data_IF_169643219508
#
_entry.id   IF_169643219508
#
_cell.length_a   1.000
_cell.length_b   1.000
_cell.length_c   1.000
_cell.angle_alpha   90.00
_cell.angle_beta   90.00
_cell.angle_gamma   90.00
#
_symmetry.space_group_name_H-M   'P 1'
#
loop_
_entity.id
_entity.type
_entity.pdbx_description
1 polymer ?
#
# COMPACT_ATOMS: atom_id res chain seq x y z
N UNK A 1 -6.06 -34.70 63.92
CA UNK A 1 -6.87 -33.49 62.89
C UNK A 1 -6.53 -34.75 61.25
N UNK A 2 -7.46 -34.69 60.84
CA UNK A 2 -8.22 -35.74 59.79
C UNK A 2 -7.74 -35.79 58.34
N UNK A 3 -6.85 -36.21 57.49
CA UNK A 3 -5.91 -36.61 56.18
C UNK A 3 -7.59 -36.42 55.52
N UNK A 4 -7.97 -35.72 54.67
CA UNK A 4 -8.57 -35.90 53.51
C UNK A 4 -7.95 -35.63 52.02
N UNK A 5 -7.61 -36.55 51.33
CA UNK A 5 -6.55 -36.17 49.96
C UNK A 5 -7.74 -36.92 49.18
N UNK A 6 -8.58 -36.40 48.55
CA UNK A 6 -9.45 -37.02 47.34
C UNK A 6 -9.13 -36.12 46.26
N UNK A 7 -8.44 -36.20 45.44
CA UNK A 7 -8.34 -35.64 43.91
C UNK A 7 -8.05 -36.90 43.30
N UNK A 8 -9.24 -37.48 42.84
CA UNK A 8 -9.23 -38.17 41.68
C UNK A 8 -9.92 -37.20 40.58
N UNK A 9 -8.32 -37.14 40.20
CA UNK A 9 -8.60 -36.42 38.42
C UNK A 9 -8.79 -37.58 37.64
N UNK A 10 -10.07 -37.82 37.17
CA UNK A 10 -10.47 -38.61 35.87
C UNK A 10 -9.42 -38.31 35.05
N UNK A 11 -8.20 -39.30 34.41
CA UNK A 11 -7.75 -38.89 33.21
C UNK A 11 -8.49 -39.68 32.60
N UNK A 12 -8.81 -38.15 31.05
CA UNK A 12 -9.73 -38.71 30.12
C UNK A 12 -9.00 -39.77 29.74
N UNK A 13 -9.09 -41.06 29.63
CA UNK A 13 -8.83 -42.13 28.96
C UNK A 13 -8.89 -41.76 27.17
N UNK A 14 -7.81 -41.49 26.94
CA UNK A 14 -7.41 -41.36 25.41
C UNK A 14 -7.98 -42.72 24.71
N UNK A 15 -9.17 -42.62 24.37
CA UNK A 15 -10.00 -44.48 23.57
C UNK A 15 -8.97 -44.29 22.68
N UNK A 16 -7.92 -45.44 22.48
CA UNK A 16 -7.52 -45.61 21.39
C UNK A 16 -8.15 -46.63 20.27
N UNK A 17 -8.68 -46.15 19.29
CA UNK A 17 -9.88 -46.88 18.34
C UNK A 17 -8.82 -48.12 17.66
N UNK A 18 -9.02 -49.22 17.70
CA UNK A 18 -8.66 -50.21 16.50
C UNK A 18 -9.20 -50.43 15.89
N UNK A 19 -8.44 -50.04 14.42
CA UNK A 19 -9.44 -49.64 12.95
C UNK A 19 -9.27 -51.20 12.57
N UNK A 20 -8.24 -51.58 13.16
CA UNK A 20 -8.95 -53.33 12.51
C UNK A 20 -9.40 -54.23 13.29
N UNK A 21 -10.41 -54.20 14.01
CA UNK A 21 -11.40 -54.20 14.46
C UNK A 21 -12.57 -54.75 13.71
N UNK A 22 -12.70 -56.08 13.32
CA UNK A 22 -13.66 -56.20 11.98
C UNK A 22 -15.62 -56.24 13.21
N UNK A 23 -15.59 -55.99 14.65
CA UNK A 23 -16.64 -55.88 14.67
C UNK A 23 -17.08 -54.35 15.21
N UNK A 24 -15.95 -53.15 14.66
CA UNK A 24 -15.86 -51.79 14.77
C UNK A 24 -16.52 -51.38 12.95
N UNK A 25 -17.87 -51.57 13.35
CA UNK A 25 -18.76 -50.92 12.02
C UNK A 25 -18.86 -49.59 12.57
N UNK A 26 -18.14 -48.84 11.50
CA UNK A 26 -18.03 -47.26 11.14
C UNK A 26 -19.36 -46.88 11.40
N UNK A 27 -20.24 -46.02 11.82
CA UNK A 27 -21.26 -45.58 11.93
C UNK A 27 -21.12 -44.49 10.61
N UNK A 28 -21.51 -45.17 9.73
CA UNK A 28 -21.70 -44.34 8.59
C UNK A 28 -22.53 -43.23 8.69
N UNK A 29 -23.26 -43.02 9.87
CA UNK A 29 -24.36 -42.22 10.32
C UNK A 29 -25.22 -42.87 9.29
N UNK A 30 -26.88 -42.89 10.23
CA UNK A 30 -27.85 -43.54 9.46
C UNK A 30 -28.26 -42.11 8.12
N UNK A 31 -27.98 -42.92 6.94
CA UNK A 31 -28.06 -41.97 5.55
C UNK A 31 -29.81 -41.44 5.58
N UNK A 32 -30.45 -41.14 6.45
CA UNK A 32 -31.74 -40.58 6.53
C UNK A 32 -32.09 -38.99 7.04
N UNK A 33 -30.52 -38.76 7.86
CA UNK A 33 -30.55 -37.28 8.36
C UNK A 33 -29.82 -36.56 7.41
N UNK A 34 -29.31 -36.75 6.23
CA UNK A 34 -29.15 -35.78 5.17
C UNK A 34 -30.30 -35.30 4.60
N UNK A 35 -30.54 -33.90 4.56
CA UNK A 35 -31.88 -33.83 3.96
C UNK A 35 -32.19 -34.31 2.35
N UNK A 36 -32.73 -34.96 2.00
CA UNK A 36 -33.22 -35.26 0.31
C UNK A 36 -32.76 -34.51 -0.76
N UNK A 37 -31.29 -34.96 -0.88
CA UNK A 37 -30.74 -34.90 -2.25
C UNK A 37 -31.26 -33.37 -2.48
N UNK A 38 -30.21 -32.41 -2.38
CA UNK A 38 -30.45 -31.00 -2.91
C UNK A 38 -29.82 -31.21 -4.54
N UNK A 39 -30.83 -30.58 -4.85
CA UNK A 39 -30.62 -30.59 -6.71
C UNK A 39 -29.19 -30.16 -7.07
N UNK A 40 -28.13 -30.61 -8.09
CA UNK A 40 -27.21 -29.85 -8.23
C UNK A 40 -26.68 -28.80 -7.95
N UNK A 41 -28.42 -28.00 -9.08
CA UNK A 41 -27.94 -26.12 -8.74
C UNK A 41 -27.98 -25.75 -7.17
N UNK A 42 -29.16 -26.20 -6.93
CA UNK A 42 -29.12 -25.62 -5.03
C UNK A 42 -27.63 -26.65 -4.63
N UNK A 43 -27.05 -27.23 -4.56
CA UNK A 43 -25.55 -27.57 -3.86
C UNK A 43 -24.52 -26.38 -4.47
N UNK A 44 -24.40 -25.98 -5.84
CA UNK A 44 -23.52 -24.94 -6.22
C UNK A 44 -23.72 -23.95 -5.57
N UNK A 45 -24.98 -23.31 -5.43
CA UNK A 45 -25.36 -22.00 -4.62
C UNK A 45 -24.98 -21.94 -3.19
N UNK A 46 -24.97 -23.45 -2.80
CA UNK A 46 -24.58 -23.30 -1.47
C UNK A 46 -23.08 -23.14 -1.19
N UNK A 47 -22.39 -23.96 -1.93
CA UNK A 47 -20.94 -23.71 -1.61
C UNK A 47 -20.43 -22.54 -2.28
N UNK A 48 -21.27 -21.98 -3.66
CA UNK A 48 -20.71 -20.25 -3.47
C UNK A 48 -20.73 -19.45 -2.53
N UNK A 49 -22.21 -19.70 -1.66
CA UNK A 49 -22.23 -19.06 -0.23
C UNK A 49 -21.27 -19.24 0.16
N UNK A 50 -20.90 -20.08 0.73
CA UNK A 50 -20.13 -20.31 1.32
C UNK A 50 -18.61 -19.95 1.35
N UNK A 51 -18.21 -20.07 -0.11
CA UNK A 51 -16.84 -19.53 -0.47
C UNK A 51 -17.02 -17.67 -0.32
N UNK A 52 -18.00 -17.22 -0.52
CA UNK A 52 -18.35 -16.23 -0.57
C UNK A 52 -18.41 -15.51 1.15
N UNK A 53 -19.03 -16.22 1.84
CA UNK A 53 -19.07 -16.12 3.61
C UNK A 53 -17.58 -15.78 3.63
N UNK A 54 -17.10 -17.16 3.59
CA UNK A 54 -14.97 -17.38 3.62
C UNK A 54 -14.73 -15.99 3.42
N UNK A 55 -14.65 -15.69 1.91
CA UNK A 55 -14.21 -14.50 1.17
C UNK A 55 -14.23 -13.21 2.02
N UNK A 56 -15.92 -12.57 2.53
CA UNK A 56 -15.82 -11.46 3.34
C UNK A 56 -15.45 -11.71 4.56
N UNK A 57 -15.12 -12.52 5.30
CA UNK A 57 -14.23 -13.13 6.92
C UNK A 57 -13.15 -12.37 6.39
N UNK A 58 -12.63 -12.81 5.57
CA UNK A 58 -11.11 -12.56 4.92
C UNK A 58 -10.63 -11.01 4.80
N UNK A 59 -11.59 -10.33 3.95
CA UNK A 59 -11.94 -8.51 3.59
C UNK A 59 -11.79 -7.99 5.03
N UNK A 60 -12.93 -8.45 6.00
CA UNK A 60 -12.86 -7.65 7.27
C UNK A 60 -11.87 -7.96 7.76
N UNK A 61 -11.06 -8.93 8.09
CA UNK A 61 -9.62 -9.64 8.41
C UNK A 61 -8.91 -8.47 7.94
N UNK A 62 -8.60 -8.48 6.59
CA UNK A 62 -8.00 -7.46 6.30
C UNK A 62 -7.93 -5.96 6.31
N UNK A 63 -9.39 -5.61 5.95
CA UNK A 63 -9.55 -4.25 6.88
C UNK A 63 -9.23 -3.94 8.00
N UNK A 64 -9.67 -4.52 8.84
CA UNK A 64 -9.13 -5.02 10.11
C UNK A 64 -8.14 -4.28 10.65
N UNK A 65 -6.95 -5.85 10.17
CA UNK A 65 -5.81 -5.68 10.04
C UNK A 65 -5.40 -4.13 9.47
N UNK A 66 -5.29 -3.91 8.42
CA UNK A 66 -4.76 -2.19 8.04
C UNK A 66 -5.24 -0.92 8.84
N UNK A 67 -6.68 -1.15 9.41
CA UNK A 67 -6.88 -0.03 10.48
C UNK A 67 -6.20 -0.26 11.31
N UNK A 68 -5.57 -1.18 11.98
CA UNK A 68 -5.21 -1.62 13.68
C UNK A 68 -3.86 -1.30 13.45
N UNK A 69 -3.10 -2.16 12.30
CA UNK A 69 -1.61 -1.96 12.41
C UNK A 69 -0.90 -0.63 11.65
N UNK A 70 -1.56 0.07 10.62
CA UNK A 70 -1.36 1.25 10.04
C UNK A 70 -1.88 2.68 9.85
N UNK A 71 -2.83 2.39 10.32
CA UNK A 71 -3.49 3.91 10.73
C UNK A 71 -4.11 4.31 11.68
N UNK A 72 -4.91 3.02 13.15
CA UNK A 72 -5.72 3.30 14.19
C UNK A 72 -4.75 4.66 15.06
N UNK A 73 -4.98 5.29 15.23
CA UNK A 73 -4.57 6.55 16.10
C UNK A 73 -3.00 6.81 15.52
N UNK A 74 -2.53 6.47 14.71
CA UNK A 74 -1.99 6.87 13.82
C UNK A 74 -1.64 8.52 12.92
N UNK A 75 -0.87 9.06 13.51
CA UNK A 75 -0.41 10.54 12.75
C UNK A 75 1.15 10.72 12.26
N UNK A 76 1.22 10.31 11.02
CA UNK A 76 2.34 10.23 10.37
C UNK A 76 2.40 11.11 10.07
N UNK A 77 3.92 12.17 10.29
CA UNK A 77 4.90 12.92 9.12
C UNK A 77 5.95 12.66 8.64
N UNK A 78 5.82 12.98 7.76
CA UNK A 78 6.94 12.78 5.93
C UNK A 78 7.47 13.67 5.42
N UNK A 79 8.59 13.65 4.74
CA UNK A 79 8.78 14.16 3.71
C UNK A 79 8.87 13.38 2.82
N UNK A 80 8.21 14.09 1.57
CA UNK A 80 8.17 13.16 0.41
C UNK A 80 8.35 13.72 -0.72
N UNK A 81 9.17 12.55 -1.55
CA UNK A 81 9.44 13.25 -2.97
C UNK A 81 8.30 12.53 -4.28
N UNK A 82 8.21 13.78 -5.08
CA UNK A 82 7.15 13.26 -6.11
C UNK A 82 8.32 13.34 -7.31
N UNK A 83 8.68 12.32 -7.96
CA UNK A 83 9.40 11.87 -9.22
C UNK A 83 8.17 12.10 -10.20
N UNK A 84 8.09 13.27 -11.43
CA UNK A 84 7.85 13.51 -12.37
C UNK A 84 8.36 12.72 -13.58
N UNK A 85 7.49 11.88 -15.12
CA UNK A 85 8.41 11.57 -15.52
C UNK A 85 7.97 12.48 -16.63
N UNK A 86 9.29 12.42 -17.53
CA UNK A 86 9.38 13.13 -19.05
C UNK A 86 8.38 12.93 -19.75
N UNK A 87 7.74 12.12 -19.59
CA UNK A 87 6.25 11.14 -20.21
C UNK A 87 5.16 12.24 -20.47
N UNK A 88 5.06 12.92 -19.34
CA UNK A 88 4.25 14.22 -19.39
C UNK A 88 4.54 15.62 -19.17
N UNK A 89 5.90 15.81 -18.77
CA UNK A 89 6.09 17.43 -18.64
C UNK A 89 6.84 17.62 -20.10
N UNK A 90 7.55 17.15 -20.68
CA UNK A 90 8.34 17.23 -22.18
C UNK A 90 7.77 16.31 -22.96
N UNK A 91 7.62 15.87 -23.64
CA UNK A 91 7.13 14.83 -24.46
C UNK A 91 8.69 14.71 -25.44
N UNK A 92 9.22 12.92 -25.13
CA UNK A 92 10.00 12.67 -25.73
C UNK A 92 11.55 12.73 -24.99
N UNK A 93 12.15 13.10 -24.28
CA UNK A 93 13.20 13.39 -23.26
C UNK A 93 13.31 12.65 -22.54
N UNK A 94 14.04 11.41 -22.82
CA UNK A 94 14.22 10.05 -22.67
C UNK A 94 15.96 10.36 -22.05
N UNK A 95 16.20 9.00 -21.43
CA UNK A 95 17.39 8.67 -20.60
C UNK A 95 18.73 8.08 -21.16
N UNK A 96 19.74 8.18 -21.16
CA UNK A 96 20.85 6.97 -21.73
C UNK A 96 21.10 6.28 -22.19
N UNK A 97 19.26 5.24 -21.49
CA UNK A 97 18.71 3.76 -21.48
C UNK A 97 17.81 4.13 -22.58
N UNK A 98 17.21 5.32 -23.27
CA UNK A 98 16.12 5.06 -24.11
C UNK A 98 14.76 5.33 -23.13
N UNK A 99 14.62 5.18 -21.66
CA UNK A 99 13.54 5.52 -20.99
C UNK A 99 13.18 6.84 -20.50
N UNK A 100 11.71 6.75 -20.40
CA UNK A 100 11.20 8.19 -19.96
C UNK A 100 12.50 8.55 -18.56
N UNK A 101 13.18 9.64 -18.51
CA UNK A 101 13.99 10.24 -17.15
C UNK A 101 12.64 10.79 -16.32
N UNK A 102 13.49 10.41 -15.00
CA UNK A 102 12.65 10.59 -13.99
C UNK A 102 12.89 12.29 -13.49
N UNK A 103 12.31 13.38 -13.40
CA UNK A 103 12.75 14.37 -12.81
C UNK A 103 12.40 14.65 -11.14
N UNK A 104 13.59 14.85 -10.62
CA UNK A 104 13.29 14.72 -8.85
C UNK A 104 13.34 16.18 -8.92
N UNK A 105 12.03 16.72 -8.11
CA UNK A 105 11.58 17.94 -7.75
C UNK A 105 12.78 18.77 -7.14
N UNK A 106 13.15 20.05 -7.31
CA UNK A 106 14.36 21.15 -6.23
C UNK A 106 13.79 20.97 -4.51
N UNK A 107 13.17 20.45 -4.44
CA UNK A 107 11.79 20.60 -2.84
C UNK A 107 11.11 19.51 -2.74
N UNK A 108 11.71 19.51 -1.90
CA UNK A 108 10.51 18.14 -0.90
C UNK A 108 9.40 18.33 -0.69
N UNK A 109 8.47 17.50 -0.61
CA UNK A 109 7.20 17.93 -0.15
C UNK A 109 6.75 17.59 1.88
N UNK A 110 6.35 18.12 2.44
CA UNK A 110 6.42 18.04 4.07
C UNK A 110 4.73 17.70 3.97
N UNK A 111 4.92 16.16 4.35
CA UNK A 111 2.78 15.63 5.01
C UNK A 111 2.21 15.15 6.29
N UNK A 112 1.69 15.48 6.72
CA UNK A 112 0.76 14.81 7.78
C UNK A 112 -0.34 14.07 7.14
N UNK A 113 -0.08 13.02 7.41
CA UNK A 113 -1.27 11.45 6.98
C UNK A 113 -2.07 11.41 8.31
N UNK A 114 -3.02 11.63 8.65
CA UNK A 114 -3.69 10.61 9.45
C UNK A 114 -5.24 9.70 8.80
N UNK A 115 -5.72 9.32 9.86
CA UNK A 115 -7.22 8.45 8.92
C UNK A 115 -8.03 8.29 10.42
N UNK A 116 -9.11 8.03 10.15
CA UNK A 116 -10.38 8.21 10.94
C UNK A 116 -11.11 6.97 10.83
N UNK A 117 -11.72 6.11 11.36
CA UNK A 117 -12.64 5.19 10.69
C UNK A 117 -14.11 5.79 11.26
N UNK A 118 -14.97 6.13 9.75
CA UNK A 118 -16.21 6.79 10.26
C UNK A 118 -17.37 5.74 9.74
N UNK A 119 -17.94 5.26 10.92
CA UNK A 119 -19.19 4.49 10.58
C UNK A 119 -20.09 4.80 9.97
N UNK A 120 -20.59 4.29 9.06
CA UNK A 120 -21.69 4.22 7.83
C UNK A 120 -22.89 3.58 8.77
N UNK A 121 -23.57 4.13 8.70
CA UNK A 121 -25.31 3.50 9.06
C UNK A 121 -25.99 3.90 7.94
N UNK A 122 -25.82 2.93 7.13
CA UNK A 122 -26.72 2.71 5.83
C UNK A 122 -27.60 1.43 6.10
N UNK A 123 -29.10 1.65 6.80
CA UNK A 123 -29.97 0.73 7.39
C UNK A 123 -30.20 0.26 5.25
N UNK A 124 -29.47 -1.22 5.56
CA UNK A 124 -29.83 -1.81 4.31
C UNK A 124 -30.76 -2.89 4.65
N UNK A 125 -31.50 -3.00 4.11
CA UNK A 125 -32.83 -4.45 4.20
C UNK A 125 -31.51 -6.01 5.11
N UNK A 126 -30.57 -6.02 4.47
CA UNK A 126 -29.80 -7.06 5.78
C UNK A 126 -29.14 -6.10 6.76
N UNK A 127 -30.14 -6.23 7.75
CA UNK A 127 -29.27 -5.59 9.42
C UNK A 127 -28.40 -5.66 9.44
N UNK A 128 -26.93 -6.72 9.43
CA UNK A 128 -26.12 -6.95 10.13
C UNK A 128 -25.21 -6.24 9.47
N UNK A 129 -24.43 -5.59 8.08
CA UNK A 129 -23.79 -4.40 7.36
C UNK A 129 -23.15 -3.57 7.92
N UNK A 130 -22.52 -3.24 9.37
CA UNK A 130 -22.01 -2.10 9.74
C UNK A 130 -20.85 -1.91 8.39
N UNK A 131 -21.22 -1.26 7.31
CA UNK A 131 -20.44 -0.64 6.70
C UNK A 131 -19.22 0.35 6.90
N UNK A 132 -17.98 -0.09 8.10
CA UNK A 132 -17.11 1.18 8.61
C UNK A 132 -16.07 1.55 7.36
N UNK A 133 -15.67 2.66 7.18
CA UNK A 133 -14.96 3.33 6.35
C UNK A 133 -13.76 3.75 6.72
N UNK A 134 -12.71 3.64 6.12
CA UNK A 134 -10.89 4.47 6.97
C UNK A 134 -10.96 5.43 5.96
N UNK A 135 -11.20 6.64 6.20
CA UNK A 135 -10.84 8.06 5.68
C UNK A 135 -9.28 8.53 5.82
N UNK A 136 -8.54 8.39 4.82
CA UNK A 136 -7.29 9.07 4.76
C UNK A 136 -7.60 10.46 4.47
N UNK A 137 -6.50 11.02 5.60
CA UNK A 137 -6.19 12.05 5.65
C UNK A 137 -4.81 12.69 4.99
N UNK A 138 -4.48 13.01 3.96
CA UNK A 138 -2.97 13.65 3.68
C UNK A 138 -2.83 15.07 3.38
N UNK A 139 -2.22 15.82 4.06
CA UNK A 139 -2.26 17.41 4.38
C UNK A 139 -0.63 17.88 4.08
N UNK A 140 -0.66 18.29 2.80
CA UNK A 140 0.76 18.88 2.63
C UNK A 140 1.06 20.19 3.64
N UNK A 141 1.98 20.27 4.14
CA UNK A 141 2.49 21.54 5.27
C UNK A 141 3.32 22.33 4.74
N UNK A 142 2.74 23.64 4.15
CA UNK A 142 3.53 24.59 3.87
C UNK A 142 4.29 25.15 5.11
N UNK A 143 5.63 26.01 5.04
CA UNK A 143 6.35 26.48 5.53
C UNK A 143 5.81 27.60 6.41
N UNK A 144 4.66 28.03 5.79
CA UNK A 144 4.50 28.38 7.19
C UNK A 144 3.65 28.45 7.95
N UNK A 145 2.94 27.20 7.58
CA UNK A 145 2.55 26.56 8.63
C UNK A 145 3.28 25.71 9.79
N UNK A 146 4.62 25.32 9.33
CA UNK A 146 5.50 24.96 10.23
C UNK A 146 6.02 25.87 11.33
N UNK A 147 6.12 27.25 10.69
CA UNK A 147 6.64 28.17 11.80
C UNK A 147 5.62 28.24 13.26
N UNK A 148 4.28 28.23 12.91
CA UNK A 148 3.26 28.54 13.84
C UNK A 148 2.91 27.32 14.84
N UNK A 149 3.17 25.92 13.83
CA UNK A 149 3.10 24.79 14.59
C UNK A 149 4.47 24.59 15.59
N UNK A 150 5.57 25.66 15.16
CA UNK A 150 6.50 25.50 15.98
C UNK A 150 6.47 26.69 17.51
N UNK A 151 5.63 27.54 17.06
CA UNK A 151 5.73 28.81 18.00
C UNK A 151 4.51 28.18 18.83
N UNK A 152 3.89 26.99 18.52
CA UNK A 152 2.55 26.87 19.71
C UNK A 152 2.80 25.64 20.51
N UNK A 153 4.46 24.93 19.97
CA UNK A 153 5.02 23.95 20.87
C UNK A 153 6.03 25.30 22.06
N UNK A 154 6.61 25.90 21.53
CA UNK A 154 7.30 26.60 22.41
C UNK A 154 6.74 27.47 23.90
N UNK A 155 5.30 27.61 23.36
CA UNK A 155 4.21 28.59 24.14
C UNK A 155 3.76 27.84 25.38
N UNK A 156 3.65 26.60 25.15
CA UNK A 156 3.06 25.13 25.85
C UNK A 156 3.94 24.91 27.13
N UNK A 157 5.70 25.20 26.55
CA UNK A 157 6.64 24.51 27.29
C UNK A 157 7.13 26.02 28.47
N UNK A 158 6.70 27.02 28.09
CA UNK A 158 7.23 28.22 29.13
C UNK A 158 6.66 28.07 30.00
N UNK A 159 5.05 27.68 30.12
CA UNK A 159 3.94 27.68 31.10
C UNK A 159 4.37 26.66 32.17
N UNK A 160 5.57 25.93 32.28
CA UNK A 160 6.37 24.73 32.94
C UNK A 160 7.26 25.44 34.05
N UNK A 161 7.15 26.30 34.98
CA UNK A 161 8.05 27.23 35.18
C UNK A 161 9.25 27.09 35.86
N UNK A 162 10.50 26.32 34.94
CA UNK A 162 11.90 26.62 35.71
C UNK A 162 12.92 26.84 34.98
N UNK A 163 13.32 28.48 35.65
CA UNK A 163 14.23 29.39 35.13
C UNK A 163 14.59 29.62 33.70
N UNK A 164 14.59 31.03 33.38
CA UNK A 164 15.24 31.96 32.26
C UNK A 164 16.56 31.20 32.56
N UNK A 165 17.48 30.73 31.76
CA UNK A 165 18.55 30.59 31.16
C UNK A 165 19.19 32.02 30.85
N UNK A 166 20.48 32.66 31.20
CA UNK A 166 20.96 33.53 30.97
C UNK A 166 21.99 34.18 29.69
N UNK A 167 20.94 33.18 28.51
CA UNK A 167 21.33 33.40 26.87
C UNK A 167 20.14 34.07 26.35
N UNK A 168 19.27 34.74 26.74
CA UNK A 168 18.73 35.40 25.57
C UNK A 168 18.63 37.16 25.77
N UNK A 169 19.76 37.60 26.79
CA UNK A 169 20.14 38.89 27.28
C UNK A 169 21.32 39.59 26.48
N UNK A 170 21.56 39.06 25.33
CA UNK A 170 22.94 39.21 24.25
C UNK A 170 22.34 39.52 23.42
N UNK A 171 21.44 39.20 22.64
CA UNK A 171 20.89 39.36 21.02
C UNK A 171 20.17 40.71 20.59
N UNK A 172 19.65 41.37 21.92
CA UNK A 172 18.95 43.08 21.83
C UNK A 172 19.56 44.32 21.30
N UNK A 173 21.29 43.85 21.46
CA UNK A 173 22.34 45.24 21.23
C UNK A 173 22.41 45.55 19.71
N UNK A 174 22.44 44.34 18.70
CA UNK A 174 22.94 44.85 17.26
C UNK A 174 22.27 44.96 15.87
N UNK A 175 21.09 45.48 16.46
CA UNK A 175 20.72 46.16 14.79
C UNK A 175 20.29 47.37 15.25
N UNK A 176 21.49 48.27 14.68
CA UNK A 176 21.35 49.91 14.14
C UNK A 176 22.35 49.91 12.85
N UNK A 177 21.38 49.58 11.50
CA UNK A 177 22.40 50.80 10.71
C UNK A 177 22.67 49.62 9.51
N UNK A 178 21.64 49.67 8.36
CA UNK A 178 21.95 49.77 6.80
C UNK A 178 20.44 49.45 6.38
N UNK A 179 20.24 50.85 5.79
CA UNK A 179 19.25 50.77 4.20
C UNK A 179 19.65 50.02 2.84
N UNK A 180 19.08 48.77 2.57
CA UNK A 180 19.45 48.27 1.61
C UNK A 180 18.04 48.04 0.91
N UNK A 181 18.17 48.58 -0.81
CA UNK A 181 17.04 48.54 -1.74
C UNK A 181 16.15 47.65 -1.97
N UNK A 182 14.79 47.64 -1.64
CA UNK A 182 13.57 46.79 -1.82
C UNK A 182 13.26 46.42 -3.25
N UNK A 183 14.43 45.71 -3.35
CA UNK A 183 13.82 44.93 -4.91
C UNK A 183 12.50 43.94 -4.81
N UNK A 184 11.43 44.67 -5.02
CA UNK A 184 10.30 43.74 -5.23
C UNK A 184 10.21 42.18 -5.82
N UNK A 185 11.14 40.93 -5.73
CA UNK A 185 10.88 39.84 -6.10
C UNK A 185 9.54 39.35 -5.70
N UNK A 186 8.74 39.68 -6.66
CA UNK A 186 7.29 38.93 -7.16
C UNK A 186 7.71 37.60 -7.20
N UNK A 187 7.69 36.97 -5.86
CA UNK A 187 8.19 35.60 -5.49
C UNK A 187 5.76 34.59 -6.07
N UNK A 188 6.07 34.51 -7.28
CA UNK A 188 5.18 33.97 -7.89
C UNK A 188 4.90 32.71 -6.74
N UNK A 189 4.33 32.25 -6.12
CA UNK A 189 3.72 31.32 -5.07
C UNK A 189 2.84 30.44 -5.66
N UNK A 190 2.96 29.69 -6.69
CA UNK A 190 2.67 28.57 -7.29
C UNK A 190 1.64 27.44 -6.25
N UNK A 191 -0.12 28.02 -5.59
CA UNK A 191 -0.24 27.69 -4.57
C UNK A 191 -0.38 26.16 -5.36
N UNK A 192 0.20 25.23 -4.84
CA UNK A 192 0.42 23.99 -4.48
C UNK A 192 -0.74 23.35 -3.65
N UNK A 193 -1.69 23.34 -4.76
CA UNK A 193 -3.06 22.89 -4.16
C UNK A 193 -2.63 21.66 -3.91
N UNK A 194 -2.93 21.12 -2.85
CA UNK A 194 -2.59 19.65 -1.97
C UNK A 194 -3.60 18.67 -2.84
N UNK A 195 -2.94 18.25 -3.72
CA UNK A 195 -3.68 17.02 -4.55
C UNK A 195 -4.43 16.02 -2.86
N UNK A 196 -5.18 16.14 -3.30
CA UNK A 196 -6.39 15.18 -2.37
C UNK A 196 -5.92 13.77 -2.80
N UNK A 197 -5.17 13.25 -2.08
CA UNK A 197 -4.48 11.43 -2.27
C UNK A 197 -5.53 10.44 -2.17
N UNK A 198 -5.35 9.37 -2.57
CA UNK A 198 -5.95 8.48 -3.24
C UNK A 198 -6.35 7.18 -2.87
N UNK A 199 -7.16 6.17 -2.40
CA UNK A 199 -8.35 6.45 -2.24
C UNK A 199 -8.41 7.33 -0.58
N UNK A 200 -9.38 8.15 -0.91
CA UNK A 200 -9.44 9.06 0.39
C UNK A 200 -10.16 8.07 1.41
N UNK A 201 -10.97 7.39 1.25
CA UNK A 201 -12.18 5.79 1.48
C UNK A 201 -12.01 4.85 1.62
N UNK A 202 -11.78 3.76 1.70
CA UNK A 202 -11.65 2.90 1.91
C UNK A 202 -13.01 2.09 3.09
N UNK A 203 -13.40 1.07 1.82
CA UNK A 203 -14.49 0.36 2.35
C UNK A 203 -13.74 -1.67 2.97
N UNK A 204 -14.37 -1.89 3.63
CA UNK A 204 -14.00 -3.17 4.10
C UNK A 204 -13.78 -3.81 2.54
N UNK A 205 -14.86 -4.16 1.42
CA UNK A 205 -14.76 -4.68 0.23
C UNK A 205 -13.57 -4.31 -0.70
N UNK A 206 -12.93 -3.08 -0.44
CA UNK A 206 -11.91 -3.07 -0.99
C UNK A 206 -10.84 -3.99 -1.16
N UNK A 207 -10.52 -4.62 0.49
CA UNK A 207 -9.81 -5.84 0.80
C UNK A 207 -9.56 -6.71 -0.51
N UNK A 208 -10.69 -7.17 -1.08
CA UNK A 208 -11.07 -8.07 -2.37
C UNK A 208 -9.57 -8.36 -2.69
N UNK A 209 -9.84 -9.72 -3.37
CA UNK A 209 -8.77 -9.88 -4.85
C UNK A 209 -8.70 -9.04 -5.43
N UNK A 210 -9.84 -8.87 -6.81
CA UNK A 210 -10.14 -7.83 -7.41
C UNK A 210 -9.61 -6.34 -7.16
N UNK A 211 -10.04 -6.00 -6.49
CA UNK A 211 -10.07 -4.80 -6.02
C UNK A 211 -8.24 -4.41 -5.64
N UNK A 212 -7.59 -5.54 -5.14
CA UNK A 212 -5.97 -5.18 -5.14
C UNK A 212 -5.75 -4.55 -3.72
N UNK A 213 -6.29 -4.49 -2.72
CA UNK A 213 -5.97 -3.98 -1.21
C UNK A 213 -5.87 -5.36 -0.65
N UNK A 214 -4.59 -5.53 0.10
CA UNK A 214 -3.96 -6.65 1.15
C UNK A 214 -3.25 -6.14 1.54
N UNK A 215 -3.27 -6.64 2.85
CA UNK A 215 -1.96 -6.51 4.14
C UNK A 215 -1.47 -7.86 4.20
N UNK A 216 0.11 -8.12 3.79
CA UNK A 216 0.60 -8.88 4.93
C UNK A 216 1.93 -8.89 5.46
N UNK A 217 1.89 -9.35 7.06
CA UNK A 217 3.03 -8.92 7.94
C UNK A 217 2.83 -7.24 7.81
N UNK A 218 3.93 -7.02 7.56
CA UNK A 218 4.64 -5.60 7.98
C UNK A 218 4.46 -4.66 6.40
N UNK A 219 3.56 -5.61 5.43
CA UNK A 219 3.63 -4.42 4.18
C UNK A 219 2.25 -4.93 4.13
N UNK A 220 1.81 -3.68 2.88
CA UNK A 220 0.32 -3.95 2.63
C UNK A 220 0.51 -3.16 1.18
N UNK A 221 -0.49 -3.16 0.48
CA UNK A 221 -0.43 -2.53 -0.67
C UNK A 221 -1.92 -2.00 -0.99
N UNK A 222 -2.27 -0.57 -1.48
CA UNK A 222 -3.93 -0.19 -1.61
C UNK A 222 -3.41 0.26 -3.90
N UNK A 223 -5.07 -0.18 -4.05
CA UNK A 223 -5.06 0.45 -5.66
C UNK A 223 -6.32 0.79 -6.03
N UNK A 224 -6.63 1.60 -6.56
CA UNK A 224 -7.36 2.71 -6.66
C UNK A 224 -7.62 2.89 -8.97
N UNK A 225 -8.65 2.83 -9.24
CA UNK A 225 -8.67 3.28 -10.55
C UNK A 225 -9.99 4.00 -11.00
N UNK A 226 -9.52 4.31 -12.21
CA UNK A 226 -10.85 5.12 -13.23
C UNK A 226 -10.99 4.23 -14.40
N UNK A 227 -12.49 4.20 -14.51
CA UNK A 227 -12.35 3.55 -15.69
C UNK A 227 -12.46 4.37 -16.80
N UNK A 228 -12.37 4.08 -18.32
CA UNK A 228 -12.50 4.95 -19.16
C UNK A 228 -13.70 4.85 -19.99
N UNK A 229 -14.21 6.48 -19.75
CA UNK A 229 -15.47 6.63 -20.53
C UNK A 229 -16.62 6.61 -19.07
N UNK A 230 -15.91 6.20 -18.44
CA UNK A 230 -16.82 6.65 -16.55
C UNK A 230 -16.70 7.53 -16.39
N UNK A 231 -18.51 8.52 -17.01
CA UNK A 231 -18.71 9.82 -16.79
C UNK A 231 -18.38 9.63 -14.79
N UNK A 232 -17.55 10.48 -13.67
CA UNK A 232 -17.63 10.67 -12.64
C UNK A 232 -18.89 10.58 -12.16
N UNK A 233 -19.94 9.67 -12.27
CA UNK A 233 -21.35 9.37 -11.77
C UNK A 233 -20.53 8.51 -10.77
N UNK A 234 -20.50 8.21 -9.08
CA UNK A 234 -19.74 7.13 -8.43
C UNK A 234 -20.19 6.01 -8.99
N UNK A 235 -18.71 4.87 -8.60
CA UNK A 235 -18.81 3.28 -9.18
C UNK A 235 -19.79 2.98 -8.35
N UNK A 236 -21.27 2.53 -8.81
CA UNK A 236 -21.87 1.48 -8.06
C UNK A 236 -21.43 0.39 -7.22
N UNK A 237 -21.74 0.40 -5.92
CA UNK A 237 -21.33 -0.48 -4.87
C UNK A 237 -21.43 -1.52 -5.26
N UNK A 238 -20.09 -2.59 -5.88
CA UNK A 238 -20.83 -3.62 -6.70
C UNK A 238 -21.66 -4.60 -5.39
N UNK A 239 -22.80 -4.99 -5.59
CA UNK A 239 -23.89 -5.85 -4.80
C UNK A 239 -22.99 -7.68 -4.71
N UNK A 240 -21.91 -7.84 -5.95
CA UNK A 240 -22.08 -9.11 -6.29
C UNK A 240 -20.85 -9.88 -6.57
N UNK A 241 -20.44 -10.44 -7.12
CA UNK A 241 -18.50 -10.98 -7.39
C UNK A 241 -18.49 -10.84 -8.84
N UNK A 242 -19.65 -11.15 -9.53
CA UNK A 242 -19.78 -10.74 -11.10
C UNK A 242 -19.65 -9.37 -11.60
N UNK A 243 -20.16 -8.34 -10.58
CA UNK A 243 -20.52 -7.24 -10.07
C UNK A 243 -18.80 -6.88 -9.83
N UNK A 244 -18.21 -7.13 -8.95
CA UNK A 244 -17.02 -7.30 -8.42
C UNK A 244 -15.55 -7.04 -9.48
N UNK A 245 -15.87 -8.27 -10.17
CA UNK A 245 -15.17 -8.79 -11.56
C UNK A 245 -15.46 -7.49 -12.25
N UNK A 246 -16.87 -7.41 -12.83
CA UNK A 246 -16.74 -6.50 -13.82
C UNK A 246 -16.60 -4.91 -13.48
N UNK A 247 -16.53 -4.49 -11.82
CA UNK A 247 -16.05 -2.76 -11.69
C UNK A 247 -14.77 -2.72 -11.58
N UNK A 248 -13.94 -4.15 -11.95
CA UNK A 248 -12.50 -3.89 -11.74
C UNK A 248 -11.77 -4.15 -13.13
N UNK A 249 -12.59 -4.17 -14.04
CA UNK A 249 -11.93 -4.97 -15.61
C UNK A 249 -12.37 -3.50 -16.24
N UNK A 250 -11.62 -2.97 -16.47
CA UNK A 250 -10.88 -1.82 -17.75
C UNK A 250 -11.25 -2.42 -19.18
N UNK A 251 -10.73 -1.16 -20.03
CA UNK A 251 -9.61 -0.46 -20.02
C UNK A 251 -10.08 0.61 -18.64
N UNK A 252 -8.58 1.00 -17.91
CA UNK A 252 -8.57 1.97 -17.19
C UNK A 252 -8.22 3.76 -18.11
N UNK A 253 -8.70 4.74 -17.66
CA UNK A 253 -8.02 5.86 -17.62
C UNK A 253 -7.10 6.50 -17.10
N UNK A 254 -7.46 5.55 -15.65
CA UNK A 254 -6.47 6.31 -14.10
C UNK A 254 -5.83 4.94 -13.10
N UNK A 255 -4.63 4.68 -12.92
CA UNK A 255 -4.70 3.76 -12.31
C UNK A 255 -3.68 4.10 -11.25
N UNK A 256 -3.93 4.24 -9.76
CA UNK A 256 -3.30 4.57 -8.80
C UNK A 256 -2.53 3.18 -7.86
N UNK A 257 -1.62 3.20 -7.60
CA UNK A 257 -1.03 1.95 -7.01
C UNK A 257 0.01 2.36 -5.67
N UNK A 258 -0.28 2.08 -4.04
CA UNK A 258 0.53 2.05 -3.34
C UNK A 258 1.01 0.98 -3.02
N UNK A 259 2.56 0.69 -2.35
CA UNK A 259 3.10 -0.17 -1.51
C UNK A 259 3.61 0.25 -0.59
N UNK A 260 3.37 -0.31 0.53
CA UNK A 260 4.08 0.40 1.99
C UNK A 260 4.48 -0.66 2.65
N UNK A 261 5.60 -0.55 2.99
CA UNK A 261 6.52 -1.52 4.44
C UNK A 261 6.50 -0.47 5.75
N UNK A 262 5.97 -0.94 6.78
CA UNK A 262 6.55 -0.37 8.21
C UNK A 262 7.66 -0.73 8.99
N UNK A 263 8.33 -0.50 9.83
CA UNK A 263 9.11 -1.10 10.69
C UNK A 263 9.06 -0.02 11.89
N UNK A 264 8.44 -0.93 12.84
CA UNK A 264 8.30 -0.21 14.19
C UNK A 264 7.45 1.13 13.78
N UNK A 265 8.24 2.37 14.38
CA UNK A 265 7.53 3.96 14.15
C UNK A 265 8.18 4.36 12.67
N UNK A 266 8.90 4.04 12.02
CA UNK A 266 9.05 4.20 10.65
C UNK A 266 8.39 3.58 9.47
N UNK A 267 7.98 4.14 8.61
CA UNK A 267 7.28 3.57 7.29
C UNK A 267 7.67 3.89 5.99
N UNK A 268 7.90 3.28 5.37
CA UNK A 268 8.58 3.55 3.47
C UNK A 268 7.31 3.55 2.80
N UNK A 269 6.52 4.05 1.53
CA UNK A 269 5.43 3.99 1.18
C UNK A 269 5.86 4.56 -0.65
N UNK A 270 5.53 3.74 -1.46
CA UNK A 270 5.85 4.26 -3.24
C UNK A 270 4.49 4.20 -3.24
N UNK A 271 4.39 5.57 -4.06
CA UNK A 271 2.74 5.47 -4.25
C UNK A 271 3.23 5.97 -6.05
N UNK A 272 2.57 4.97 -7.17
CA UNK A 272 2.49 4.97 -8.48
C UNK A 272 1.31 5.37 -9.02
N UNK A 273 1.39 7.09 -10.04
CA UNK A 273 0.57 6.99 -10.76
C UNK A 273 0.11 7.32 -12.13
N UNK A 274 -0.46 5.93 -12.65
CA UNK A 274 -0.45 6.05 -14.16
C UNK A 274 -1.85 6.51 -14.52
N UNK A 275 -1.79 6.75 -16.02
CA UNK A 275 -2.78 7.77 -17.06
C UNK A 275 -2.21 7.51 -18.21
N UNK A 276 -3.78 7.96 -19.24
CA UNK A 276 -3.65 7.57 -20.76
C UNK A 276 -2.87 8.85 -20.98
N UNK A 277 -2.15 8.77 -21.83
CA UNK A 277 -1.68 10.45 -22.46
C UNK A 277 -2.47 10.77 -23.47
N UNK A 278 -2.50 12.33 -23.40
CA UNK A 278 -3.82 13.08 -24.66
C UNK A 278 -3.40 11.91 -26.03
N UNK A 279 -4.84 11.93 -26.48
CA UNK A 279 -4.99 11.75 -27.97
C UNK A 279 -4.60 9.79 -27.96
N UNK A 280 -4.41 9.14 -26.81
CA UNK A 280 -4.52 7.63 -26.53
C UNK A 280 -5.55 6.94 -26.63
N UNK A 281 -6.31 7.74 -26.37
CA UNK A 281 -8.03 7.35 -26.33
C UNK A 281 -8.78 7.38 -28.00
N UNK A 282 -8.23 7.78 -29.00
CA UNK A 282 -8.55 7.71 -30.29
C UNK A 282 -7.98 6.34 -31.04
N UNK A 283 -6.80 6.45 -30.65
CA UNK A 283 -5.94 5.55 -31.44
C UNK A 283 -6.40 3.75 -31.23
N UNK A 284 -7.07 3.38 -29.55
CA UNK A 284 -6.79 1.88 -28.83
C UNK A 284 -8.15 1.69 -28.65
N UNK A 285 -8.66 0.57 -28.09
CA UNK A 285 -10.11 0.29 -27.68
C UNK A 285 -9.06 0.06 -26.19
N UNK A 286 -7.94 -0.23 -25.89
CA UNK A 286 -7.17 -0.62 -24.94
C UNK A 286 -6.21 -0.03 -24.98
N UNK A 287 -5.88 0.91 -24.66
CA UNK A 287 -4.92 2.54 -24.92
C UNK A 287 -4.01 1.97 -23.51
N UNK A 288 -2.52 2.23 -23.68
CA UNK A 288 -1.99 1.83 -22.48
C UNK A 288 -2.10 3.19 -21.53
N UNK A 289 -1.61 2.37 -20.23
CA UNK A 289 -1.05 3.31 -19.46
C UNK A 289 0.21 3.45 -19.00
N UNK A 290 0.71 4.96 -18.79
CA UNK A 290 1.91 5.23 -18.56
C UNK A 290 2.12 5.83 -17.41
N UNK A 291 3.27 5.93 -16.67
CA UNK A 291 3.45 6.43 -15.13
C UNK A 291 3.58 8.07 -15.58
N UNK A 292 2.91 8.70 -14.91
CA UNK A 292 2.67 10.15 -14.63
C UNK A 292 3.54 10.47 -13.91
N UNK A 293 3.55 9.89 -12.10
CA UNK A 293 4.32 10.09 -10.83
C UNK A 293 4.59 8.96 -10.49
N UNK A 294 5.75 9.06 -9.69
CA UNK A 294 6.06 7.99 -8.74
C UNK A 294 6.24 8.95 -7.15
N UNK A 295 5.58 8.99 -6.31
CA UNK A 295 5.61 9.62 -4.80
C UNK A 295 6.09 8.40 -3.73
N UNK A 296 7.48 9.06 -3.59
CA UNK A 296 8.20 8.56 -2.19
C UNK A 296 8.02 8.97 -0.68
N UNK A 297 7.28 8.12 -0.32
CA UNK A 297 6.75 8.38 1.15
C UNK A 297 8.07 7.88 2.57
N UNK A 298 8.27 8.95 3.18
CA UNK A 298 9.07 8.64 4.02
C UNK A 298 8.61 9.38 5.05
N UNK A 299 8.31 8.38 6.37
CA UNK A 299 7.13 8.96 7.33
C UNK A 299 7.57 8.36 8.60
N UNK A 300 7.05 9.10 9.77
CA UNK A 300 7.46 8.62 10.99
C UNK A 300 6.17 8.95 12.20
N UNK A 301 6.35 8.56 12.91
CA UNK A 301 4.84 8.19 13.65
C UNK A 301 5.08 9.10 14.78
N UNK A 302 4.24 10.37 14.72
CA UNK A 302 4.22 11.71 15.63
C UNK A 302 5.48 12.48 15.20
N UNK A 303 6.54 12.71 14.85
CA UNK A 303 7.27 13.45 14.81
C UNK A 303 8.27 13.32 12.96
N UNK A 304 8.49 14.16 12.60
CA UNK A 304 8.82 14.63 11.49
C UNK A 304 10.62 13.47 11.35
N UNK A 305 10.41 13.29 9.94
CA UNK A 305 11.74 12.44 9.51
C UNK A 305 13.36 13.54 9.70
N UNK A 306 14.02 12.99 10.65
CA UNK A 306 15.55 13.99 10.56
C UNK A 306 16.51 13.70 9.63
N UNK A 307 17.29 14.27 9.18
CA UNK A 307 18.30 13.58 8.34
C UNK A 307 19.16 12.94 9.11
N UNK A 308 19.63 12.68 10.82
CA UNK A 308 20.29 11.42 11.19
C UNK A 308 19.63 9.86 10.89
N UNK A 309 18.43 10.53 10.68
CA UNK A 309 17.99 8.77 10.28
C UNK A 309 18.06 7.82 8.81
N UNK A 310 19.50 7.13 9.07
CA UNK A 310 20.06 6.25 8.10
C UNK A 310 18.79 5.70 7.44
N UNK A 311 17.54 4.81 7.99
CA UNK A 311 16.71 4.42 7.34
C UNK A 311 15.54 5.31 6.39
N UNK A 312 15.72 6.47 6.07
CA UNK A 312 15.24 7.79 5.46
C UNK A 312 16.55 8.54 4.54
N UNK A 313 18.00 8.30 4.81
CA UNK A 313 18.54 9.22 4.56
C UNK A 313 20.20 8.99 4.05
N UNK A 314 19.79 7.28 4.68
CA UNK A 314 21.15 6.13 3.99
C UNK A 314 21.55 6.60 2.83
N UNK A 315 22.84 5.80 1.91
CA UNK A 315 22.98 5.62 1.06
C UNK A 315 21.91 5.52 0.37
N UNK A 316 21.78 5.52 -1.37
CA UNK A 316 21.23 5.32 -2.28
C UNK A 316 20.60 3.79 -2.40
N UNK A 317 19.91 3.11 -2.76
CA UNK A 317 19.64 1.67 -2.61
C UNK A 317 19.59 0.70 -1.64
N UNK A 318 18.90 -0.16 -2.17
CA UNK A 318 18.95 -1.33 -1.11
C UNK A 318 20.05 -1.95 -0.90
N UNK A 319 20.68 -2.42 -0.20
CA UNK A 319 21.81 -3.37 -0.07
C UNK A 319 22.24 -4.28 -1.04
N UNK A 320 23.02 -4.25 -2.62
CA UNK A 320 23.06 -5.15 -3.63
C UNK A 320 22.08 -5.14 -4.33
N UNK A 321 21.77 -4.50 -4.51
CA UNK A 321 19.90 -4.25 -5.05
C UNK A 321 18.54 -4.39 -4.69
N UNK A 322 17.86 -5.25 -5.65
CA UNK A 322 17.00 -5.76 -5.13
C UNK A 322 16.75 -7.38 -4.48
N UNK A 323 16.51 -7.73 -3.50
CA UNK A 323 16.81 -8.96 -2.82
C UNK A 323 16.22 -10.28 -3.64
N UNK A 324 15.14 -9.89 -4.40
CA UNK A 324 14.56 -10.82 -5.05
C UNK A 324 13.16 -10.29 -6.12
N UNK A 325 14.80 -10.50 -7.79
CA UNK A 325 14.31 -9.59 -8.76
C UNK A 325 12.68 -10.38 -9.30
N UNK A 326 11.86 -9.87 -9.67
CA UNK A 326 10.72 -10.79 -9.88
C UNK A 326 10.43 -10.79 -11.57
N UNK A 327 10.00 -11.68 -11.82
CA UNK A 327 9.83 -12.39 -12.76
C UNK A 327 8.98 -11.37 -13.61
N UNK A 328 10.13 -10.78 -15.18
CA UNK A 328 9.67 -10.13 -15.80
C UNK A 328 9.25 -11.22 -16.96
N UNK A 329 8.19 -10.97 -17.61
CA UNK A 329 8.08 -12.02 -18.34
C UNK A 329 8.95 -12.44 -19.79
N UNK A 330 8.57 -10.90 -20.86
CA UNK A 330 9.59 -11.58 -22.24
C UNK A 330 10.56 -10.27 -21.79
N UNK A 331 11.77 -10.45 -22.67
CA UNK A 331 12.72 -9.11 -22.90
C UNK A 331 11.62 -7.71 -23.36
N UNK A 332 10.90 -7.76 -23.79
CA UNK A 332 9.91 -6.96 -24.53
C UNK A 332 9.15 -6.49 -23.47
N UNK A 333 8.47 -7.11 -22.08
CA UNK A 333 7.92 -6.67 -21.04
C UNK A 333 8.56 -5.85 -19.99
N UNK A 334 9.96 -6.82 -19.97
CA UNK A 334 11.23 -6.18 -18.77
C UNK A 334 11.83 -4.74 -19.66
N UNK A 335 11.80 -4.25 -20.54
CA UNK A 335 11.93 -2.98 -21.14
C UNK A 335 11.37 -2.28 -20.68
N UNK A 336 9.95 -2.39 -20.52
CA UNK A 336 8.52 -1.20 -19.81
C UNK A 336 9.31 -1.14 -17.98
N UNK A 337 10.22 -1.81 -17.88
CA UNK A 337 10.39 -1.55 -16.04
C UNK A 337 11.43 -0.42 -16.35
N UNK A 338 11.58 0.13 -14.69
CA UNK A 338 12.42 0.80 -14.32
C UNK A 338 12.90 0.37 -12.73
N UNK A 339 14.14 0.85 -12.52
CA UNK A 339 14.76 1.09 -11.24
C UNK A 339 15.28 2.31 -10.74
N UNK A 340 14.67 2.74 -9.23
CA UNK A 340 14.93 3.52 -9.00
C UNK A 340 15.59 3.46 -7.44
N UNK A 341 16.82 3.49 -7.93
CA UNK A 341 17.93 3.63 -5.83
C UNK A 341 17.37 4.73 -5.12
N UNK A 342 16.97 4.94 -3.94
CA UNK A 342 16.51 6.10 -2.87
C UNK A 342 17.53 5.97 -1.97
N UNK A 343 17.62 6.62 -1.59
CA UNK A 343 18.35 7.25 -0.06
C UNK A 343 17.72 6.75 0.67
N UNK A 344 18.27 5.98 1.86
CA UNK A 344 17.94 4.93 2.69
C UNK A 344 17.51 3.77 2.92
N UNK A 345 18.39 2.80 2.09
CA UNK A 345 18.75 2.04 1.22
C UNK A 345 17.55 1.27 0.96
N UNK A 346 16.70 2.03 0.01
CA UNK A 346 15.31 1.75 -0.53
C UNK A 346 15.77 1.67 -2.14
N UNK A 347 15.15 0.51 -2.67
CA UNK A 347 15.14 0.56 -3.81
C UNK A 347 13.93 0.06 -4.18
N UNK A 348 13.59 0.97 -5.52
CA UNK A 348 11.98 0.55 -6.23
C UNK A 348 11.72 -0.04 -7.39
N UNK A 349 11.32 -1.34 -7.71
CA UNK A 349 11.35 -1.57 -9.04
C UNK A 349 9.53 -1.68 -9.52
N UNK A 350 9.24 -1.44 -10.55
CA UNK A 350 8.31 -0.53 -11.81
C UNK A 350 7.95 -0.49 -12.81
N UNK A 351 6.51 -0.85 -13.67
CA UNK A 351 6.73 -0.49 -14.77
C UNK A 351 6.28 0.68 -14.94
N UNK A 352 7.22 1.23 -16.22
CA UNK A 352 6.50 2.82 -16.35
C UNK A 352 5.44 2.85 -17.53
N UNK A 353 5.40 1.62 -18.31
CA UNK A 353 4.21 1.73 -19.05
C UNK A 353 3.60 0.24 -18.83
N UNK A 354 2.29 0.27 -18.83
CA UNK A 354 1.69 -0.73 -18.64
C UNK A 354 0.31 -1.39 -19.49
N UNK A 355 0.77 -2.30 -20.07
CA UNK A 355 -0.62 -2.46 -21.52
C UNK A 355 -1.75 -3.03 -20.67
N UNK A 356 -2.56 -2.81 -21.54
CA UNK A 356 -4.40 -2.99 -21.05
C UNK A 356 -4.98 -4.17 -22.11
N UNK A 357 -4.52 -4.38 -23.55
CA UNK A 357 -4.41 -5.40 -24.24
C UNK A 357 -4.05 -6.87 -23.88
N UNK A 358 -5.21 -7.72 -23.62
CA UNK A 358 -4.75 -9.13 -23.01
C UNK A 358 -4.21 -9.45 -24.50
N UNK A 359 -3.95 -9.33 -25.00
CA UNK A 359 -3.51 -10.19 -25.90
C UNK A 359 -1.82 -10.14 -25.98
N UNK A 360 -1.61 -8.79 -25.46
CA UNK A 360 0.19 -8.80 -25.32
C UNK A 360 0.48 -9.39 -24.03
N UNK A 361 1.84 -9.67 -24.20
CA UNK A 361 2.81 -10.40 -23.05
C UNK A 361 1.97 -11.79 -22.66
N UNK A 362 1.56 -12.42 -23.63
CA UNK A 362 0.37 -13.76 -23.43
C UNK A 362 -0.39 -13.58 -22.02
N UNK A 363 -0.57 -12.59 -21.68
CA UNK A 363 -1.48 -12.32 -20.50
C UNK A 363 -0.66 -12.19 -19.60
N UNK A 364 0.44 -12.08 -19.19
CA UNK A 364 1.62 -12.19 -18.19
C UNK A 364 1.12 -11.06 -17.36
N UNK A 365 1.02 -11.05 -15.97
CA UNK A 365 0.66 -9.67 -14.92
C UNK A 365 1.81 -8.44 -14.99
N UNK A 366 2.20 -8.29 -13.84
CA UNK A 366 3.15 -7.23 -13.71
C UNK A 366 3.42 -7.20 -12.52
N UNK A 367 4.44 -6.48 -11.93
CA UNK A 367 5.28 -6.65 -10.26
C UNK A 367 5.38 -5.11 -9.67
N UNK A 368 5.31 -4.54 -8.78
CA UNK A 368 5.89 -3.83 -8.14
C UNK A 368 6.74 -3.95 -6.82
N UNK A 369 7.91 -3.82 -6.87
CA UNK A 369 8.38 -4.03 -5.93
C UNK A 369 9.18 -2.75 -5.34
N UNK A 370 9.07 -2.76 -3.46
CA UNK A 370 9.72 -1.53 -2.46
C UNK A 370 10.69 -2.33 -1.51
N UNK A 371 11.66 -2.56 -1.93
CA UNK A 371 13.06 -3.08 -1.29
C UNK A 371 13.40 -1.72 -0.16
N UNK A 372 13.91 -2.07 1.19
CA UNK A 372 13.82 -1.46 2.05
C UNK A 372 14.79 -2.14 3.33
N UNK A 373 15.76 -1.64 3.64
CA UNK A 373 16.75 -1.84 4.71
C UNK A 373 16.26 -1.12 5.90
N UNK A 374 15.29 -0.92 6.42
CA UNK A 374 15.25 0.52 7.67
C UNK A 374 15.96 0.29 8.85
N UNK A 375 16.72 -1.13 9.15
CA UNK A 375 17.62 -1.36 10.53
C UNK A 375 18.00 -2.58 10.16
N UNK A 376 17.90 -3.79 11.57
CA UNK A 376 18.76 -4.78 11.32
C UNK A 376 18.10 -6.03 10.22
N UNK A 377 16.95 -6.03 9.91
CA UNK A 377 15.66 -6.51 9.08
C UNK A 377 16.04 -5.71 7.66
N UNK A 378 15.69 -6.83 6.59
CA UNK A 378 15.40 -5.92 5.11
C UNK A 378 13.90 -6.93 4.97
N UNK A 379 13.09 -5.75 4.39
CA UNK A 379 12.32 -6.36 4.00
C UNK A 379 12.15 -6.11 2.39
N UNK A 380 11.35 -6.95 1.64
CA UNK A 380 10.73 -6.84 0.41
C UNK A 380 9.59 -7.08 0.13
N UNK A 381 8.76 -5.84 -0.35
CA UNK A 381 7.12 -6.22 -0.80
C UNK A 381 6.75 -5.85 -2.27
N UNK A 382 6.72 -7.08 -2.67
CA UNK A 382 5.88 -7.44 -3.85
C UNK A 382 4.69 -7.92 -4.32
N UNK A 383 4.49 -6.33 -5.14
CA UNK A 383 2.58 -6.48 -5.36
C UNK A 383 2.44 -6.98 -6.77
N UNK A 384 2.54 -8.09 -6.80
CA UNK A 384 2.10 -8.62 -8.44
C UNK A 384 0.55 -8.48 -8.59
N UNK A 385 0.40 -8.14 -10.02
CA UNK A 385 -1.21 -7.80 -10.29
C UNK A 385 -1.09 -8.51 -11.81
N UNK A 386 -2.42 -8.33 -12.15
CA UNK A 386 -2.83 -9.23 -13.58
C UNK A 386 -2.37 -8.19 -14.75
N UNK A 387 -2.40 -8.58 -15.76
CA UNK A 387 -2.21 -8.14 -17.13
C UNK A 387 -3.57 -7.58 -17.84
N UNK A 388 -3.47 -6.84 -18.89
CA UNK A 388 -4.79 -6.54 -19.84
C UNK A 388 -5.79 -5.71 -18.79
N UNK A 389 -7.16 -6.08 -19.35
CA UNK A 389 -8.05 -5.59 -18.99
C UNK A 389 -8.78 -5.80 -16.86
N UNK A 390 -7.56 -6.63 -16.79
CA UNK A 390 -7.76 -6.80 -15.56
C UNK A 390 -6.71 -6.38 -14.43
N UNK A 391 -6.18 -5.30 -14.59
CA UNK A 391 -4.97 -4.58 -13.98
C UNK A 391 -4.68 -4.02 -12.88
N UNK A 392 -6.22 -4.21 -12.80
CA UNK A 392 -6.53 -3.85 -10.60
C UNK A 392 -6.06 -4.71 -9.89
N UNK A 393 -6.81 -5.48 -10.66
CA UNK A 393 -6.34 -7.31 -9.63
C UNK A 393 -4.92 -7.56 -9.17
N UNK A 394 -5.27 -7.97 -7.92
CA UNK A 394 -3.89 -8.08 -7.19
C UNK A 394 -4.13 -10.61 -7.70
N UNK A 395 -2.66 -10.24 -7.89
CA UNK A 395 -2.70 -11.46 -8.09
C UNK A 395 -1.64 -12.32 -7.03
N UNK A 396 -1.00 -11.40 -6.64
CA UNK A 396 -0.28 -11.90 -4.57
C UNK A 396 0.55 -10.59 -4.21
N UNK A 397 0.19 -10.08 -3.09
CA UNK A 397 1.15 -9.80 -2.20
C UNK A 397 2.35 -10.62 -1.41
N UNK A 398 3.76 -10.38 -1.84
CA UNK A 398 4.42 -11.29 -1.36
C UNK A 398 5.26 -10.35 0.05
N UNK A 399 5.49 -10.55 0.92
CA UNK A 399 6.64 -9.84 2.03
C UNK A 399 8.20 -11.33 2.23
N UNK A 400 8.98 -10.50 1.59
CA UNK A 400 10.27 -11.31 2.08
C UNK A 400 10.72 -10.30 3.46
N UNK A 401 11.18 -11.58 4.18
CA UNK A 401 11.85 -10.94 5.14
C UNK A 401 13.50 -11.19 5.91
N UNK A 402 14.51 -10.37 5.78
CA UNK A 402 15.59 -11.24 5.93
C UNK A 402 16.59 -10.73 6.77
N UNK A 403 17.11 -10.82 7.63
CA UNK A 403 18.29 -10.07 8.29
C UNK A 403 19.56 -9.49 7.13
N UNK A 404 19.30 -7.90 7.39
CA UNK A 404 20.04 -7.21 6.07
C UNK A 404 21.56 -7.62 6.14
N UNK A 405 22.33 -8.25 6.73
CA UNK A 405 23.71 -8.19 6.84
C UNK A 405 24.08 -9.79 6.32
N UNK A 406 23.06 -10.66 6.49
CA UNK A 406 23.08 -11.69 5.79
C UNK A 406 22.11 -11.99 4.20
N UNK A 407 22.02 -10.75 3.55
CA UNK A 407 20.57 -10.70 2.67
C UNK A 407 21.41 -11.49 1.45
N UNK A 408 22.36 -11.18 1.36
CA UNK A 408 23.42 -11.31 -0.22
C UNK A 408 23.80 -12.80 0.27
N UNK A 409 24.04 -13.74 1.12
CA UNK A 409 23.86 -15.04 1.41
C UNK A 409 22.46 -15.59 1.34
N UNK A 410 21.20 -15.67 1.92
CA UNK A 410 20.23 -15.44 1.40
C UNK A 410 19.36 -15.48 0.50
N UNK A 411 20.40 -14.83 -1.07
CA UNK A 411 19.85 -14.05 -1.56
C UNK A 411 18.90 -15.42 -2.64
N UNK A 412 17.42 -15.43 -3.41
CA UNK A 412 17.45 -16.57 -4.18
C UNK A 412 18.46 -16.56 -4.94
N UNK A 413 18.76 -17.75 -5.33
CA UNK A 413 19.86 -18.21 -6.05
C UNK A 413 19.50 -19.09 -7.57
N UNK A 414 18.14 -19.38 -7.18
CA UNK A 414 17.24 -19.60 -8.99
C UNK A 414 16.76 -18.31 -9.35
N UNK A 415 17.42 -18.01 -10.56
CA UNK A 415 17.10 -17.03 -11.49
C UNK A 415 15.02 -16.89 -11.58
N UNK A 416 14.77 -15.92 -12.05
CA UNK A 416 13.35 -15.90 -12.65
C UNK A 416 12.94 -17.17 -13.36
N UNK A 417 13.31 -17.76 -14.02
CA UNK A 417 13.00 -19.25 -14.18
C UNK A 417 12.63 -20.23 -13.18
N UNK A 418 12.85 -20.46 -12.04
CA UNK A 418 12.03 -21.03 -11.37
C UNK A 418 11.35 -20.80 -10.33
N UNK A 419 10.42 -19.26 -10.70
CA UNK A 419 9.96 -18.88 -9.66
C UNK A 419 8.15 -18.75 -10.82
N UNK A 420 8.68 -19.64 -11.97
CA UNK A 420 7.11 -19.96 -12.49
C UNK A 420 6.46 -21.02 -12.58
N UNK A 421 6.20 -21.45 -11.36
CA UNK A 421 5.80 -21.99 -10.61
C UNK A 421 4.61 -21.90 -10.31
#
# INVERSE_FOLDING_TARGET
>A
MSNNNDNNGSEDELEFYDYDNPEFEIDQGVYDEFPTRLTADQTEEEIEAMRESRRRKNDEFQFETYYKEFVKNCEWRGEWTVYETSTFIQENVKDENGLPKLVKPKREIKAVCTSTREATHTPTEDDNITTDVIVHEEVVVTNEAMDDSLKSRREKDVDGGFGRTAFESFRDEMEDGKGGKEGKKETTTREVNPRKYWPAKLKTLDFRGPQGNMCVGNAYTLCWGEKLGGGGGGEPTPTSLVDVANANSGPLQKLNIEVGIRYGEIRMRSKLDYEIKEGGLFKSKTPKLFLKTITVCRERLGQWPTKKEKAFYGPSGATGGLFDPPPVGSEAQAANYMQLDLEGYATVLFPHVLEQDSNKYDGNGWCISLDWTPGKMRYQADRKFLGGKLIKGLKTLELSEVVGDQAEEYRPRGGPEDMRQ
#
